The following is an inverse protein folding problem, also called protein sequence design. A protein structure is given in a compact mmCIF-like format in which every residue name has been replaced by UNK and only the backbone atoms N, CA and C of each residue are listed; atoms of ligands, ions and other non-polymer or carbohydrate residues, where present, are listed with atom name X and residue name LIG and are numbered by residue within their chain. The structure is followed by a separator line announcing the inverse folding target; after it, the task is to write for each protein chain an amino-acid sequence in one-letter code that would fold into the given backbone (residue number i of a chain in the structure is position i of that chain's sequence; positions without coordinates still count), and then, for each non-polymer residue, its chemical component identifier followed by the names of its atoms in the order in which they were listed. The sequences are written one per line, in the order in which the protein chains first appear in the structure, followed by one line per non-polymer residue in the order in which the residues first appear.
data_IF_008158940610
#
_entry.id   IF_008158940610
#
_cell.length_a   1.000
_cell.length_b   1.000
_cell.length_c   1.000
_cell.angle_alpha   90.00
_cell.angle_beta   90.00
_cell.angle_gamma   90.00
#
_symmetry.space_group_name_H-M   'P 1'
#
loop_
_entity.id
_entity.type
_entity.pdbx_description
1 polymer ?
#
# COMPACT_ATOMS: atom_id res chain seq x y z
N UNK A 1 -0.01 14.00 5.47
CA UNK A 1 -0.93 13.32 6.03
C UNK A 1 -2.24 14.41 5.92
N UNK A 2 -3.07 14.01 5.64
CA UNK A 2 -4.52 14.92 5.88
C UNK A 2 -5.08 15.36 7.00
N UNK A 3 -4.76 14.21 7.34
CA UNK A 3 -5.98 14.35 9.12
C UNK A 3 -4.84 13.88 10.08
N UNK A 4 -3.63 15.11 10.77
CA UNK A 4 -2.69 14.78 11.45
C UNK A 4 -3.38 13.86 12.82
N UNK A 5 -4.37 14.54 13.44
CA UNK A 5 -5.12 14.25 14.52
C UNK A 5 -6.40 12.69 14.25
N UNK A 6 -5.76 11.78 13.50
CA UNK A 6 -6.93 10.82 13.06
C UNK A 6 -6.13 9.88 14.38
N UNK A 7 -7.08 8.99 15.03
CA UNK A 7 -7.32 8.71 16.22
C UNK A 7 -6.22 7.28 16.06
N UNK A 8 -6.08 6.34 14.81
CA UNK A 8 -5.77 5.26 14.15
C UNK A 8 -4.83 5.70 12.53
N UNK A 9 -3.55 5.52 12.70
CA UNK A 9 -3.64 5.99 11.19
C UNK A 9 -2.44 4.52 10.63
N UNK A 10 -2.94 3.59 9.80
CA UNK A 10 -2.34 2.72 9.24
C UNK A 10 -1.60 2.85 7.87
N UNK A 11 -0.58 2.57 7.49
CA UNK A 11 0.55 2.88 6.42
C UNK A 11 0.36 1.38 5.90
N UNK A 12 -0.38 0.98 4.71
CA UNK A 12 -0.45 -0.44 4.15
C UNK A 12 0.53 -0.17 3.06
N UNK A 13 1.31 -1.45 3.08
CA UNK A 13 2.57 -1.92 2.38
C UNK A 13 2.45 -3.40 1.84
N UNK A 14 3.38 -3.36 0.24
CA UNK A 14 3.70 -4.80 0.14
C UNK A 14 4.77 -4.70 -1.12
N UNK A 15 5.50 -5.89 -1.00
CA UNK A 15 6.32 -5.82 -1.83
C UNK A 15 6.01 -5.94 -3.40
N UNK A 16 6.56 -4.85 -4.47
CA UNK A 16 6.52 -4.95 -5.56
C UNK A 16 6.08 -5.70 -6.52
N UNK A 17 6.29 -7.07 -6.35
CA UNK A 17 6.25 -8.51 -7.14
C UNK A 17 4.77 -8.86 -6.42
N UNK A 18 4.21 -8.68 -5.66
CA UNK A 18 3.10 -9.43 -5.02
C UNK A 18 1.56 -8.06 -5.35
N UNK A 19 1.79 -6.97 -5.67
CA UNK A 19 1.22 -5.98 -5.75
C UNK A 19 1.09 -5.93 -7.59
N UNK A 20 2.60 -6.41 -7.84
CA UNK A 20 1.88 -6.64 -9.77
C UNK A 20 1.38 -7.77 -10.15
N UNK A 21 1.87 -8.78 -9.02
CA UNK A 21 0.67 -9.91 -9.32
C UNK A 21 -0.63 -10.03 -9.14
N UNK A 22 -1.29 -9.25 -7.82
CA UNK A 22 -2.83 -8.93 -7.66
C UNK A 22 -2.95 -7.91 -8.65
N UNK A 23 -2.24 -7.27 -9.22
CA UNK A 23 -3.04 -6.36 -10.22
C UNK A 23 -3.30 -6.61 -11.98
N UNK A 24 -2.31 -7.78 -11.96
CA UNK A 24 -2.64 -8.17 -13.01
C UNK A 24 -3.94 -9.40 -13.27
N UNK A 25 -3.80 -9.93 -12.04
CA UNK A 25 -4.92 -11.13 -11.92
C UNK A 25 -6.47 -10.33 -11.89
N UNK A 26 -6.65 -8.85 -11.01
CA UNK A 26 -7.29 -8.16 -11.12
C UNK A 26 -7.80 -7.87 -12.80
N UNK A 27 -7.22 -7.39 -13.67
CA UNK A 27 -7.18 -6.94 -14.54
C UNK A 27 -7.74 -8.06 -15.83
N UNK A 28 -7.74 -9.24 -15.62
CA UNK A 28 -7.74 -10.72 -16.39
C UNK A 28 -6.58 -11.06 -16.91
N UNK A 29 -5.68 -10.92 -16.04
CA UNK A 29 -3.80 -11.78 -16.59
C UNK A 29 -2.97 -11.05 -17.32
N UNK A 30 -3.52 -9.77 -17.24
CA UNK A 30 -2.46 -8.82 -18.23
C UNK A 30 -0.71 -8.98 -18.04
N UNK A 31 0.17 -8.28 -18.67
CA UNK A 31 1.66 -9.02 -18.10
C UNK A 31 1.67 -8.06 -17.26
N UNK A 32 2.49 -8.93 -15.90
CA UNK A 32 3.26 -8.49 -14.83
C UNK A 32 4.24 -7.97 -14.72
N UNK A 33 5.03 -7.96 -16.11
CA UNK A 33 6.42 -7.09 -15.92
C UNK A 33 6.05 -5.61 -16.75
N UNK A 34 5.09 -4.80 -17.17
CA UNK A 34 4.59 -3.78 -17.64
C UNK A 34 3.63 -3.34 -16.34
N UNK A 35 2.98 -3.77 -15.61
CA UNK A 35 1.70 -3.57 -14.83
C UNK A 35 3.36 -3.69 -13.72
N UNK A 36 4.56 -3.90 -13.53
CA UNK A 36 5.28 -3.63 -12.29
C UNK A 36 5.98 -2.44 -12.90
N UNK A 37 6.60 -2.61 -13.79
CA UNK A 37 6.98 -1.67 -14.29
C UNK A 37 6.41 0.13 -14.04
N UNK A 38 4.87 0.16 -14.64
CA UNK A 38 4.41 1.36 -14.28
C UNK A 38 3.99 1.46 -12.67
N UNK A 39 3.76 0.45 -11.84
CA UNK A 39 3.52 0.63 -10.50
C UNK A 39 5.06 1.40 -9.54
N UNK A 40 6.24 0.78 -10.57
CA UNK A 40 7.47 1.44 -9.89
C UNK A 40 7.76 3.09 -9.96
N UNK A 41 7.36 3.38 -11.35
CA UNK A 41 7.06 4.47 -11.95
C UNK A 41 6.24 5.37 -10.96
N UNK A 42 4.90 4.67 -10.62
CA UNK A 42 4.15 5.75 -9.59
C UNK A 42 4.38 5.87 -8.56
N UNK A 43 4.95 4.57 -7.80
CA UNK A 43 5.67 4.67 -6.34
C UNK A 43 6.48 5.43 -5.87
N UNK A 44 7.29 5.40 -7.14
CA UNK A 44 8.78 6.40 -7.00
C UNK A 44 8.10 8.40 -7.32
N UNK A 45 7.04 7.95 -8.37
CA UNK A 45 6.60 9.80 -8.43
C UNK A 45 5.64 10.40 -6.96
N UNK A 46 5.00 9.27 -6.66
CA UNK A 46 4.35 9.56 -5.28
C UNK A 46 5.29 9.85 -4.34
N UNK A 47 6.20 9.11 -3.69
CA UNK A 47 7.02 9.21 -2.74
C UNK A 47 8.62 10.30 -3.09
N UNK A 48 8.07 10.74 -4.36
CA UNK A 48 9.44 11.62 -4.36
C UNK A 48 8.87 12.70 -4.84
N UNK A 49 7.44 13.37 -5.00
CA UNK A 49 6.96 14.74 -5.02
C UNK A 49 7.40 15.77 -4.03
N UNK A 50 7.27 16.98 -4.60
CA UNK A 50 7.75 18.39 -3.71
C UNK A 50 6.98 18.51 -2.54
N UNK A 51 5.56 18.31 -2.93
CA UNK A 51 4.19 18.71 -2.50
C UNK A 51 3.46 17.18 -2.03
N UNK A 52 3.35 17.10 -0.10
CA UNK A 52 3.01 15.91 0.20
C UNK A 52 3.26 14.79 -0.51
N UNK A 53 4.34 14.12 -0.40
CA UNK A 53 4.97 13.03 -1.14
C UNK A 53 4.74 11.68 0.16
N UNK A 54 4.18 10.62 -0.58
CA UNK A 54 3.62 9.51 -0.21
C UNK A 54 4.99 9.01 0.87
N UNK A 55 4.53 9.17 2.38
CA UNK A 55 5.84 8.99 3.43
C UNK A 55 4.76 7.86 4.02
N UNK A 56 5.10 7.52 5.47
CA UNK A 56 4.79 7.01 6.67
C UNK A 56 4.36 8.20 7.28
N UNK A 57 3.04 8.45 7.84
CA UNK A 57 3.04 9.49 8.85
C UNK A 57 3.28 9.16 9.96
N UNK A 58 3.53 10.06 10.90
CA UNK A 58 3.86 10.29 12.44
C UNK A 58 3.00 9.60 13.03
N UNK A 59 3.09 7.99 13.90
CA UNK A 59 2.30 7.09 14.59
C UNK A 59 1.64 6.56 13.79
N UNK A 60 1.74 6.18 12.52
CA UNK A 60 1.28 5.51 11.86
C UNK A 60 1.39 4.14 12.08
N UNK A 61 0.84 2.83 12.20
CA UNK A 61 1.15 1.81 12.36
C UNK A 61 1.44 0.93 10.63
N UNK A 62 2.77 0.24 10.31
CA UNK A 62 2.75 -0.44 9.00
C UNK A 62 2.29 -1.57 8.93
N UNK A 63 1.65 -2.32 8.11
CA UNK A 63 0.72 -3.46 7.68
C UNK A 63 1.60 -3.89 6.65
N UNK A 64 2.59 -4.52 6.19
CA UNK A 64 3.01 -5.33 5.39
C UNK A 64 1.87 -6.32 5.00
N UNK A 65 1.16 -6.36 3.96
CA UNK A 65 0.12 -7.24 3.39
C UNK A 65 0.55 -8.28 2.27
N UNK A 66 2.31 -8.23 1.98
CA UNK A 66 2.61 -9.53 1.13
C UNK A 66 2.12 -10.53 1.32
N UNK A 67 2.01 -11.07 2.34
CA UNK A 67 1.72 -12.78 2.93
C UNK A 67 0.76 -12.83 3.60
N UNK A 68 -0.29 -11.77 3.50
CA UNK A 68 -1.94 -11.75 4.43
C UNK A 68 -2.99 -11.98 3.04
N UNK A 69 -3.76 -12.77 3.24
CA UNK A 69 -4.84 -12.51 2.69
C UNK A 69 -5.64 -11.34 3.43
N UNK A 70 -6.81 -11.20 2.34
CA UNK A 70 -7.38 -10.13 3.06
C UNK A 70 -8.57 -9.83 4.13
N UNK A 71 -8.56 -11.09 4.66
CA UNK A 71 -9.73 -11.25 5.73
C UNK A 71 -8.46 -10.93 7.05
N UNK A 72 -7.41 -11.60 7.02
CA UNK A 72 -6.21 -11.23 7.77
C UNK A 72 -5.65 -9.52 7.65
N UNK A 73 -5.88 -8.57 6.29
CA UNK A 73 -5.58 -7.70 6.55
C UNK A 73 -6.60 -6.56 7.14
N UNK A 74 -7.96 -7.40 7.19
CA UNK A 74 -9.03 -6.51 7.74
C UNK A 74 -9.07 -6.80 9.27
N UNK A 75 -8.73 -7.67 9.86
CA UNK A 75 -8.61 -8.56 10.98
C UNK A 75 -7.16 -7.64 11.60
N UNK A 76 -5.98 -7.24 11.40
CA UNK A 76 -5.04 -6.34 11.84
C UNK A 76 -5.47 -5.04 11.82
N UNK A 77 -6.28 -4.60 10.62
CA UNK A 77 -7.06 -2.79 11.36
C UNK A 77 -7.83 -2.97 11.97
N UNK A 78 -8.42 -3.79 12.00
CA UNK A 78 -10.09 -3.73 13.00
C UNK A 78 -9.52 -4.00 14.52
N UNK A 79 -7.92 -4.78 14.32
CA UNK A 79 -7.43 -4.96 16.48
C UNK A 79 -6.77 -3.82 16.29
N UNK A 80 -6.56 -2.32 15.85
CA UNK A 80 -5.92 -1.47 15.94
C UNK A 80 -7.19 -0.26 16.78
N UNK A 81 -8.55 -0.61 16.41
CA UNK A 81 -9.88 -0.01 16.66
C UNK A 81 -10.10 0.00 18.54
N UNK A 82 -10.47 1.51 18.80
CA UNK A 82 -10.58 1.44 20.53
C UNK A 82 -11.83 0.50 20.68
#
# INVERSE_FOLDING_TARGET
VVFPDAPVKVYLDARPEVRAARRSKEVGGADVEAIAADLARRDTIDSTRAASPLTEADGAVVIDTSDLTIDQVVDAVVALMP
#
